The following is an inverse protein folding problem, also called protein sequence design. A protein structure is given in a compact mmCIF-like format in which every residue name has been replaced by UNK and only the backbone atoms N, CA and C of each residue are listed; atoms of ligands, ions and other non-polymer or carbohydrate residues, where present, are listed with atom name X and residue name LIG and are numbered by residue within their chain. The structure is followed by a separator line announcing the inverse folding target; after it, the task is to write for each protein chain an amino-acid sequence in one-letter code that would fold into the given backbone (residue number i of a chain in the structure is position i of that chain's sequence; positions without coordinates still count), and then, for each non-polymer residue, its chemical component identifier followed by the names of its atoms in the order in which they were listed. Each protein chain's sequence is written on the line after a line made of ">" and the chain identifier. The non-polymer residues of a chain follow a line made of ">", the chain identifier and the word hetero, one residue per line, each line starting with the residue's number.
data_IF_870134191768
#
_entry.id   IF_870134191768
#
_cell.length_a   1.000
_cell.length_b   1.000
_cell.length_c   1.000
_cell.angle_alpha   90.00
_cell.angle_beta   90.00
_cell.angle_gamma   90.00
#
_symmetry.space_group_name_H-M   'P 1'
#
loop_
_entity.id
_entity.type
_entity.pdbx_description
1 polymer ?
#
# COMPACT_ATOMS: atom_id res chain seq x y z
N UNK A 1 -34.74 7.83 26.67
CA UNK A 1 -34.03 8.40 26.09
C UNK A 1 -32.27 7.84 26.66
N UNK A 2 -31.84 7.49 25.48
CA UNK A 2 -30.35 6.75 25.67
C UNK A 2 -29.32 8.11 25.31
N UNK A 3 -28.20 8.19 26.98
CA UNK A 3 -27.54 8.74 26.60
C UNK A 3 -26.50 8.65 25.39
N UNK A 4 -25.90 9.57 24.55
CA UNK A 4 -24.93 9.80 23.61
C UNK A 4 -23.81 8.85 24.09
N UNK A 5 -23.19 7.72 23.17
CA UNK A 5 -22.30 6.85 23.18
C UNK A 5 -21.07 8.03 23.34
N UNK A 6 -20.01 8.23 24.46
CA UNK A 6 -18.46 8.60 24.24
C UNK A 6 -17.86 8.81 22.88
N UNK A 7 -17.70 9.98 22.50
CA UNK A 7 -16.64 9.51 21.04
C UNK A 7 -15.77 9.02 21.34
N UNK A 8 -15.45 7.86 20.34
CA UNK A 8 -13.89 7.35 20.43
C UNK A 8 -13.35 8.18 20.59
N UNK A 9 -11.88 8.68 21.61
CA UNK A 9 -10.75 9.13 21.02
C UNK A 9 -9.67 8.07 20.39
N UNK A 10 -9.67 8.71 19.46
CA UNK A 10 -8.32 8.03 18.24
C UNK A 10 -7.05 7.81 19.40
N UNK A 11 -6.66 7.04 19.77
CA UNK A 11 -5.79 5.92 20.22
C UNK A 11 -4.64 5.68 18.85
N UNK A 12 -3.04 6.27 19.31
CA UNK A 12 -2.27 5.77 18.03
C UNK A 12 -1.14 5.04 18.85
N UNK A 13 -0.25 4.63 18.39
CA UNK A 13 0.88 3.92 19.44
C UNK A 13 2.40 3.76 18.55
N UNK A 14 3.38 4.41 19.17
CA UNK A 14 4.43 4.66 18.43
C UNK A 14 4.74 3.38 17.41
N UNK A 15 5.66 4.39 16.06
CA UNK A 15 5.42 3.37 14.60
C UNK A 15 6.33 3.19 14.40
N UNK A 16 7.62 3.08 14.93
CA UNK A 16 8.89 2.66 14.76
C UNK A 16 9.08 1.62 13.95
N UNK A 17 9.53 2.09 12.91
CA UNK A 17 9.83 1.20 11.72
C UNK A 17 11.26 0.50 12.03
N UNK A 18 11.05 -0.98 12.20
CA UNK A 18 12.40 -1.67 11.43
C UNK A 18 13.77 -0.68 10.75
N UNK A 19 15.06 -1.27 11.18
CA UNK A 19 16.13 -0.31 10.24
C UNK A 19 15.98 -0.81 8.73
N UNK A 20 15.96 0.31 7.93
CA UNK A 20 16.18 -0.08 6.59
C UNK A 20 15.00 0.59 5.54
N UNK A 21 14.08 1.33 6.74
CA UNK A 21 12.36 1.33 6.09
C UNK A 21 12.50 2.74 6.32
N UNK A 22 12.19 2.89 5.12
CA UNK A 22 11.88 4.81 4.96
C UNK A 22 10.56 5.16 4.88
N UNK A 23 9.62 6.15 5.25
CA UNK A 23 8.46 6.72 5.17
C UNK A 23 7.73 7.06 3.94
N UNK A 24 6.59 6.75 3.35
CA UNK A 24 6.45 6.90 2.35
C UNK A 24 5.38 8.55 1.69
N UNK A 25 6.07 9.17 1.40
CA UNK A 25 5.41 10.38 1.38
C UNK A 25 4.87 10.70 0.39
N UNK A 26 3.10 10.42 1.24
CA UNK A 26 1.98 10.59 -0.66
C UNK A 26 2.03 11.89 -0.73
N UNK A 27 2.02 13.12 0.15
CA UNK A 27 2.00 14.47 -0.02
C UNK A 27 2.83 14.83 -1.20
N UNK A 28 4.03 14.21 -1.53
CA UNK A 28 5.18 14.84 -2.69
C UNK A 28 4.07 14.40 -3.85
N UNK A 29 3.46 13.79 -4.08
CA UNK A 29 2.60 13.61 -5.49
C UNK A 29 1.28 14.12 -5.21
N UNK A 30 0.63 14.81 -4.42
CA UNK A 30 -0.80 15.27 -4.29
C UNK A 30 -0.66 16.19 -3.22
N UNK A 31 -1.28 17.72 -3.55
CA UNK A 31 -1.55 18.73 -2.52
C UNK A 31 -2.61 18.77 -1.87
N UNK A 32 -3.88 17.22 -2.39
CA UNK A 32 -4.31 17.00 -1.50
C UNK A 32 -4.50 16.03 -0.79
N UNK A 33 -4.93 16.10 0.59
CA UNK A 33 -5.34 14.78 0.97
C UNK A 33 -6.03 13.95 0.20
N UNK A 34 -5.64 12.73 0.12
CA UNK A 34 -6.04 11.37 -0.09
C UNK A 34 -6.71 10.34 0.43
N UNK A 35 -7.31 9.24 0.25
CA UNK A 35 -7.09 7.89 0.83
C UNK A 35 -5.71 7.23 1.46
N UNK A 36 -4.39 7.59 0.54
CA UNK A 36 -3.33 6.95 0.89
C UNK A 36 -2.79 7.36 2.24
N UNK A 37 -3.19 9.13 2.50
CA UNK A 37 -2.44 9.73 3.85
C UNK A 37 -3.22 9.17 4.99
N UNK A 38 -4.74 8.93 4.72
CA UNK A 38 -5.51 8.85 5.83
C UNK A 38 -4.80 7.11 5.70
N UNK A 39 -4.42 6.04 5.71
CA UNK A 39 -3.96 4.61 6.07
C UNK A 39 -2.83 4.40 6.49
N UNK A 40 -2.04 5.48 6.76
CA UNK A 40 -0.52 5.43 6.93
C UNK A 40 -0.52 5.58 8.50
N UNK A 41 0.33 6.07 8.86
CA UNK A 41 1.90 5.90 7.84
C UNK A 41 2.31 4.77 7.54
N UNK A 42 2.79 4.68 6.26
CA UNK A 42 3.22 3.21 5.20
C UNK A 42 4.78 3.50 5.28
N UNK A 43 5.59 2.65 5.07
CA UNK A 43 6.99 2.38 5.04
C UNK A 43 7.18 1.75 3.78
N UNK A 44 8.91 2.48 2.86
CA UNK A 44 9.35 1.43 2.37
C UNK A 44 10.41 0.90 2.66
N UNK A 45 11.26 -0.37 2.05
CA UNK A 45 12.19 -0.50 1.84
C UNK A 45 12.43 -1.53 0.50
N UNK A 46 13.74 -1.17 -0.25
CA UNK A 46 14.08 -1.52 -1.38
C UNK A 46 15.54 -2.72 -1.30
N UNK A 47 15.58 -3.29 -2.09
CA UNK A 47 17.06 -4.14 -1.78
C UNK A 47 17.99 -3.19 -2.56
N UNK A 48 19.13 -3.83 -2.38
CA UNK A 48 20.37 -2.48 -3.33
C UNK A 48 20.33 -1.74 -3.81
N UNK A 49 21.27 -0.36 -3.77
CA UNK A 49 21.25 0.51 -4.79
C UNK A 49 21.60 0.16 -6.00
N UNK A 50 20.68 0.46 -7.06
CA UNK A 50 20.81 0.06 -8.11
C UNK A 50 19.56 -1.28 -8.81
N UNK A 51 19.65 -2.00 -7.91
CA UNK A 51 18.83 -3.53 -7.87
C UNK A 51 17.33 -3.03 -8.50
N UNK A 52 16.59 -4.03 -8.64
CA UNK A 52 15.09 -4.03 -8.71
C UNK A 52 14.67 -5.35 -8.46
N UNK A 53 15.01 -6.00 -7.50
CA UNK A 53 15.29 -6.96 -6.84
C UNK A 53 14.14 -7.38 -6.06
N UNK A 54 14.25 -6.25 -5.20
CA UNK A 54 13.19 -6.02 -3.55
C UNK A 54 12.68 -5.15 -4.12
N UNK A 55 11.18 -4.92 -3.32
CA UNK A 55 10.48 -4.27 -2.60
C UNK A 55 9.60 -4.64 -1.81
N UNK A 56 9.73 -3.92 -0.52
CA UNK A 56 9.02 -4.12 0.69
C UNK A 56 8.06 -2.91 1.05
N UNK A 57 6.73 -3.29 1.44
CA UNK A 57 5.99 -2.49 1.90
C UNK A 57 5.81 -2.62 3.86
N UNK A 58 6.02 -2.07 4.62
CA UNK A 58 5.65 -1.70 6.04
C UNK A 58 4.93 -1.50 6.48
N UNK A 59 4.42 -1.49 7.70
CA UNK A 59 3.07 -1.30 8.71
C UNK A 59 3.07 -1.26 10.14
N UNK A 60 2.94 -0.54 10.78
CA UNK A 60 2.94 -0.71 12.06
C UNK A 60 1.11 -0.95 12.67
N UNK A 61 0.86 -1.80 12.72
CA UNK A 61 -0.81 -2.03 13.02
C UNK A 61 -1.23 -0.94 14.16
N UNK A 62 -2.00 -0.02 13.83
CA UNK A 62 -2.70 1.30 14.30
C UNK A 62 -3.53 0.78 15.42
N UNK A 63 -4.06 1.00 16.14
CA UNK A 63 -5.38 1.15 16.85
C UNK A 63 -6.80 0.99 15.87
N UNK A 64 -6.55 1.83 15.18
CA UNK A 64 -7.63 2.70 14.36
C UNK A 64 -7.71 1.96 12.93
N UNK A 65 -6.78 0.81 12.58
CA UNK A 65 -6.56 0.04 11.34
C UNK A 65 -7.46 -1.37 12.28
N UNK A 66 -7.97 -1.56 13.15
CA UNK A 66 -8.48 -2.93 13.87
C UNK A 66 -9.83 -2.84 13.48
N UNK A 67 -10.19 -4.22 13.16
CA UNK A 67 -11.46 -4.54 13.48
C UNK A 67 -12.39 -4.42 15.51
N UNK A 68 -13.49 -4.89 15.49
CA UNK A 68 -13.44 -5.40 16.98
C UNK A 68 -13.49 -6.11 17.91
N UNK A 69 -12.95 -7.01 17.18
CA UNK A 69 -12.12 -8.20 17.49
C UNK A 69 -10.70 -7.71 17.74
N UNK A 70 -10.05 -6.70 17.97
CA UNK A 70 -8.34 -6.16 18.01
C UNK A 70 -7.88 -6.93 17.11
N UNK A 71 -8.02 -7.37 16.42
CA UNK A 71 -7.40 -8.10 14.85
C UNK A 71 -7.46 -6.58 13.27
N UNK A 72 -6.25 -6.88 12.61
CA UNK A 72 -5.99 -5.89 11.52
C UNK A 72 -7.20 -6.09 10.67
N UNK A 73 -8.31 -4.74 10.33
CA UNK A 73 -9.21 -4.87 9.31
C UNK A 73 -8.82 -5.61 8.05
N UNK A 74 -9.76 -6.44 7.76
CA UNK A 74 -9.35 -7.11 6.39
C UNK A 74 -9.65 -5.82 5.57
N UNK A 75 -10.40 -4.84 5.16
CA UNK A 75 -10.23 -3.94 4.73
C UNK A 75 -8.77 -3.36 4.80
N UNK A 76 -8.18 -2.81 5.68
CA UNK A 76 -6.67 -2.46 5.41
C UNK A 76 -5.96 -3.26 5.06
N UNK A 77 -5.97 -4.75 5.07
CA UNK A 77 -4.73 -5.92 4.45
C UNK A 77 -5.04 -5.46 3.22
N UNK A 78 -6.19 -5.77 2.67
CA UNK A 78 -6.47 -5.45 1.39
C UNK A 78 -5.62 -4.00 0.63
N UNK A 79 -5.92 -2.72 1.13
CA UNK A 79 -5.37 -1.60 0.83
C UNK A 79 -3.97 -1.58 0.85
N UNK A 80 -3.45 -2.20 1.94
CA UNK A 80 -2.34 -2.63 1.86
C UNK A 80 -1.59 -3.70 0.84
N UNK A 81 -1.88 -4.45 0.09
CA UNK A 81 -1.87 -5.24 -1.06
C UNK A 81 -2.23 -4.41 -2.17
N UNK A 82 -2.92 -3.63 -2.58
CA UNK A 82 -3.06 -3.05 -3.34
C UNK A 82 -1.68 -2.07 -3.64
N UNK A 83 -1.74 -1.53 -2.67
CA UNK A 83 -0.64 -0.78 -2.74
C UNK A 83 0.82 -1.33 -3.30
N UNK A 84 0.87 -2.07 -2.67
CA UNK A 84 2.59 -3.33 -2.88
C UNK A 84 2.21 -3.76 -4.20
N UNK A 85 0.93 -4.03 -4.87
CA UNK A 85 0.52 -4.46 -6.20
C UNK A 85 0.91 -3.34 -7.06
N UNK A 86 -0.04 -2.22 -7.10
CA UNK A 86 0.28 -0.89 -7.74
C UNK A 86 2.45 -0.17 -7.74
N UNK A 87 2.37 0.04 -6.59
CA UNK A 87 4.19 0.43 -6.41
C UNK A 87 5.08 -0.44 -6.58
N UNK A 88 5.12 -1.91 -5.61
CA UNK A 88 5.63 -2.96 -6.13
C UNK A 88 6.04 -3.39 -7.41
N UNK A 89 4.65 -4.04 -8.33
CA UNK A 89 4.88 -4.11 -9.74
C UNK A 89 5.88 -3.23 -10.50
N UNK A 90 5.21 -1.76 -10.60
CA UNK A 90 6.13 -0.81 -11.03
C UNK A 90 7.56 -0.53 -10.87
N UNK A 91 7.97 -0.97 -9.36
CA UNK A 91 9.49 -0.96 -8.88
C UNK A 91 10.02 -1.71 -10.19
N UNK A 92 9.63 -3.08 -9.52
CA UNK A 92 10.29 -4.15 -10.32
C UNK A 92 10.39 -4.19 -11.80
N UNK A 93 9.27 -4.00 -12.39
CA UNK A 93 9.08 -3.63 -13.90
C UNK A 93 9.87 -2.41 -14.33
N UNK A 94 10.51 -1.57 -13.57
CA UNK A 94 10.82 -0.75 -14.26
C UNK A 94 10.17 0.25 -14.78
N UNK A 95 8.77 0.37 -14.01
CA UNK A 95 7.68 1.37 -14.57
C UNK A 95 8.65 2.73 -13.88
N UNK A 96 8.43 3.89 -14.51
CA UNK A 96 8.54 5.27 -13.66
C UNK A 96 7.47 6.22 -13.97
N UNK A 97 6.93 7.14 -13.13
CA UNK A 97 6.14 8.05 -13.29
C UNK A 97 4.90 8.12 -14.19
N UNK A 98 4.38 7.03 -14.12
CA UNK A 98 2.92 6.00 -14.05
C UNK A 98 2.31 5.90 -13.21
N UNK A 99 1.14 6.18 -12.96
CA UNK A 99 -0.16 5.22 -12.31
C UNK A 99 -0.67 4.28 -12.91
N UNK A 100 -0.42 3.64 -12.19
CA UNK A 100 -1.11 1.87 -12.58
C UNK A 100 -2.33 1.38 -11.94
N UNK A 101 -3.60 1.54 -12.39
CA UNK A 101 -5.15 1.25 -12.21
C UNK A 101 -4.93 -0.27 -11.87
N UNK A 102 -5.38 -0.81 -10.59
CA UNK A 102 -5.74 -2.07 -10.59
C UNK A 102 -6.93 -2.70 -11.49
N UNK A 103 -7.07 -3.81 -11.87
CA UNK A 103 -7.62 -3.95 -13.07
C UNK A 103 -8.86 -5.56 -11.89
N UNK A 104 -7.56 -5.92 -11.28
CA UNK A 104 -8.03 -7.00 -10.53
C UNK A 104 -7.23 -7.56 -9.38
N UNK A 105 -7.53 -8.30 -8.39
CA UNK A 105 -7.19 -8.40 -7.29
C UNK A 105 -8.38 -9.63 -6.74
N UNK A 106 -7.68 -10.79 -6.13
CA UNK A 106 -8.22 -11.60 -5.12
C UNK A 106 -7.25 -11.99 -4.06
N UNK A 107 -7.77 -12.63 -2.76
CA UNK A 107 -7.82 -12.16 -1.20
C UNK A 107 -7.65 -13.35 -1.09
N UNK A 108 -7.11 -14.00 -0.12
CA UNK A 108 -7.06 -14.88 1.11
C UNK A 108 -6.51 -14.82 2.25
N UNK A 109 -7.30 -14.65 3.26
CA UNK A 109 -6.92 -14.09 4.26
C UNK A 109 -6.50 -15.22 5.45
N UNK A 110 -5.23 -15.45 5.60
CA UNK A 110 -4.65 -16.49 6.02
C UNK A 110 -4.47 -16.93 7.73
N UNK A 111 -4.69 -15.61 8.07
CA UNK A 111 -4.19 -15.73 9.77
C UNK A 111 -4.51 -14.02 10.07
N UNK A 112 -4.79 -13.43 11.42
CA UNK A 112 -4.85 -12.59 11.89
C UNK A 112 -3.30 -11.62 12.25
N UNK A 113 -3.27 -10.18 12.40
CA UNK A 113 -2.10 -9.38 12.88
C UNK A 113 -2.84 -8.40 14.00
N UNK A 114 -2.27 -8.39 14.39
CA UNK A 114 -2.85 -7.58 16.06
C UNK A 114 -1.94 -6.27 15.91
N UNK A 115 -3.26 -5.74 16.73
CA UNK A 115 -2.13 -3.78 17.10
C UNK A 115 -1.12 -4.31 17.95
N UNK A 116 0.07 -3.20 16.68
CA UNK A 116 1.29 -3.03 17.40
C UNK A 116 2.40 -4.07 16.90
N UNK A 117 1.57 -5.12 15.79
CA UNK A 117 2.62 -5.88 14.66
C UNK A 117 2.77 -5.38 13.81
N UNK A 118 4.16 -5.81 13.37
CA UNK A 118 5.21 -5.12 12.25
C UNK A 118 4.68 -5.70 10.76
N UNK A 119 3.59 -5.19 10.06
CA UNK A 119 3.21 -6.09 8.91
C UNK A 119 3.65 -5.91 8.00
N UNK A 120 4.63 -6.71 7.01
CA UNK A 120 5.07 -6.56 6.02
C UNK A 120 4.87 -6.96 4.64
N UNK A 121 4.58 -6.21 3.44
CA UNK A 121 3.79 -6.55 2.43
C UNK A 121 5.23 -6.99 1.16
N UNK A 122 4.96 -7.73 0.54
CA UNK A 122 6.00 -7.96 -0.46
C UNK A 122 5.38 -8.66 -2.04
N UNK A 123 6.12 -8.44 -3.15
CA UNK A 123 5.59 -9.49 -4.52
C UNK A 123 6.26 -9.80 -5.34
N UNK A 124 6.03 -10.84 -5.57
CA UNK A 124 6.25 -11.52 -7.22
C UNK A 124 5.71 -11.22 -8.24
N UNK A 125 6.89 -10.19 -9.18
CA UNK A 125 6.30 -10.12 -10.40
C UNK A 125 6.02 -11.41 -11.59
N UNK A 126 4.88 -11.99 -11.49
CA UNK A 126 4.65 -13.53 -12.55
C UNK A 126 5.04 -12.68 -14.05
N UNK A 127 4.78 -11.75 -14.18
CA UNK A 127 4.75 -11.60 -15.76
C UNK A 127 4.59 -9.76 -15.78
N UNK A 128 5.48 -9.16 -16.55
CA UNK A 128 5.43 -7.78 -17.37
C UNK A 128 4.88 -8.14 -18.58
N UNK A 129 4.15 -7.57 -18.96
CA UNK A 129 3.77 -7.02 -20.33
C UNK A 129 3.55 -5.63 -20.86
N UNK A 130 3.53 -5.24 -21.99
CA UNK A 130 3.54 -4.17 -22.24
C UNK A 130 2.59 -2.71 -21.83
N UNK A 131 1.41 -3.52 -21.59
CA UNK A 131 -0.07 -3.24 -21.07
C UNK A 131 -0.17 -3.74 -19.71
N UNK A 132 -0.06 -4.69 -19.10
CA UNK A 132 -0.54 -5.09 -18.02
C UNK A 132 0.81 -5.96 -16.76
N UNK A 133 0.68 -5.82 -15.66
CA UNK A 133 1.73 -6.67 -14.93
C UNK A 133 1.04 -7.35 -13.64
N UNK A 134 1.23 -8.47 -13.88
CA UNK A 134 0.90 -10.02 -13.62
C UNK A 134 1.45 -10.10 -11.81
N UNK A 135 1.22 -10.34 -10.58
CA UNK A 135 2.20 -10.51 -9.37
C UNK A 135 1.17 -11.17 -8.18
N UNK A 136 2.40 -11.85 -7.90
CA UNK A 136 1.31 -12.89 -6.47
C UNK A 136 1.93 -11.30 -5.42
N UNK A 137 1.22 -11.56 -4.06
CA UNK A 137 1.33 -10.55 -3.01
C UNK A 137 1.26 -11.33 -1.91
N UNK A 138 2.34 -11.19 -0.50
CA UNK A 138 2.08 -11.71 0.70
C UNK A 138 2.14 -10.80 1.98
N UNK A 139 1.29 -10.43 2.36
CA UNK A 139 1.51 -9.54 3.81
C UNK A 139 1.80 -10.65 4.83
N UNK A 140 2.64 -10.01 5.78
CA UNK A 140 3.49 -11.25 7.02
C UNK A 140 3.66 -10.47 8.28
N UNK A 141 3.49 -10.95 9.30
CA UNK A 141 3.64 -10.59 10.58
C UNK A 141 5.23 -11.86 10.76
N UNK A 142 6.60 -11.10 10.45
CA UNK A 142 7.58 -12.28 10.91
C UNK A 142 7.25 -13.06 9.63
N UNK A 143 7.26 -14.31 10.35
CA UNK A 143 7.58 -15.56 9.47
C UNK A 143 5.94 -15.62 9.03
N UNK A 144 4.90 -15.60 9.73
CA UNK A 144 3.78 -15.69 9.32
C UNK A 144 2.90 -14.83 8.34
N UNK A 145 2.56 -15.80 7.09
CA UNK A 145 1.83 -15.06 6.13
C UNK A 145 0.26 -15.00 6.82
N UNK A 146 0.17 -14.00 7.08
CA UNK A 146 -1.47 -13.11 6.99
C UNK A 146 -2.48 -12.99 6.06
N UNK A 147 -2.12 -12.12 4.74
CA UNK A 147 -2.83 -12.47 3.48
C UNK A 147 -1.88 -12.93 2.20
N UNK A 148 -2.31 -13.62 1.43
CA UNK A 148 -1.91 -13.72 0.03
C UNK A 148 -3.11 -12.70 -1.03
N UNK A 149 -2.31 -12.60 -2.04
CA UNK A 149 -3.28 -11.97 -2.96
C UNK A 149 -2.63 -12.84 -4.44
N UNK A 150 -3.62 -12.56 -5.32
CA UNK A 150 -3.10 -12.51 -6.77
C UNK A 150 -3.57 -11.02 -7.31
N UNK A 151 -2.91 -10.01 -8.23
CA UNK A 151 -3.22 -8.49 -8.96
C UNK A 151 -2.88 -8.45 -10.71
N UNK A 152 -3.20 -8.35 -10.82
CA UNK A 152 -3.09 -7.19 -12.43
C UNK A 152 -3.65 -6.20 -11.82
N UNK A 153 -2.75 -4.84 -12.53
CA UNK A 153 -2.82 -3.74 -12.38
C UNK A 153 -2.24 -3.33 -14.66
N UNK A 154 -3.10 -2.50 -14.78
CA UNK A 154 -2.60 -1.74 -16.31
C UNK A 154 -2.20 -0.75 -16.60
N UNK A 155 -0.85 -1.04 -17.30
CA UNK A 155 0.28 0.08 -17.68
C UNK A 155 -0.39 0.61 -18.54
N UNK A 156 -0.55 2.36 -18.63
CA UNK A 156 -1.11 3.04 -19.59
C UNK A 156 -0.32 3.17 -20.32
N UNK A 157 -1.10 3.48 -22.08
CA UNK A 157 -0.49 4.01 -23.04
C UNK A 157 0.25 5.58 -23.03
N UNK A 158 1.48 5.85 -23.37
CA UNK A 158 2.28 7.40 -22.89
C UNK A 158 2.20 7.86 -21.87
N UNK A 159 1.79 8.99 -21.39
CA UNK A 159 2.89 9.51 -19.92
C UNK A 159 1.70 9.19 -18.75
N UNK A 160 0.87 8.86 -19.13
CA UNK A 160 -0.10 8.54 -18.20
C UNK A 160 -1.55 9.41 -17.33
N UNK A 161 -1.87 9.32 -16.51
CA UNK A 161 -3.01 10.05 -15.71
C UNK A 161 -2.04 10.99 -15.19
N UNK A 162 -0.88 11.28 -14.39
CA UNK A 162 -0.31 12.37 -14.07
C UNK A 162 0.10 13.30 -15.29
N UNK A 163 -0.04 13.07 -16.17
CA UNK A 163 0.45 14.13 -17.18
C UNK A 163 -0.66 14.97 -17.12
N UNK A 164 -2.03 14.29 -17.16
CA UNK A 164 -3.38 15.72 -17.33
C UNK A 164 -3.91 16.33 -16.29
N UNK A 165 -3.24 16.27 -15.13
CA UNK A 165 -2.95 16.71 -13.37
C UNK A 165 -2.53 17.80 -13.79
N UNK A 166 -1.03 17.81 -14.33
CA UNK A 166 -0.05 19.06 -14.84
C UNK A 166 -0.49 19.82 -15.92
N UNK A 167 -2.08 19.23 -16.66
CA UNK A 167 -2.31 20.32 -17.52
C UNK A 167 -3.56 21.26 -16.99
N UNK A 168 -4.18 20.50 -16.35
CA UNK A 168 -5.11 20.85 -15.41
C UNK A 168 -5.24 22.15 -14.73
N UNK A 169 -3.58 21.98 -14.24
CA UNK A 169 -3.50 23.30 -13.44
C UNK A 169 -2.98 24.21 -13.72
N UNK A 170 -2.48 24.13 -15.48
CA UNK A 170 -1.89 25.33 -16.05
C UNK A 170 -3.25 25.99 -16.68
N UNK A 171 -3.98 25.58 -17.44
CA UNK A 171 -5.28 25.77 -17.85
C UNK A 171 -6.17 26.98 -17.06
N UNK A 172 -5.74 27.15 -15.66
CA UNK A 172 -6.64 27.44 -14.13
C UNK A 172 -5.86 28.82 -14.07
N UNK A 173 -4.83 28.90 -14.59
CA UNK A 173 -3.61 30.53 -14.30
C UNK A 173 -3.92 31.08 -15.54
#
# INVERSE_FOLDING_TARGET
>A
MNAPLPTPELRSIPVDPPPGFKLIDFQRTSTVINFNTHVGPLFYKRGEKGTRDEFVMGLRVQPYMCNPAGTLHGGMMMTVADLVGGMGATFLAGIRGKFVPTVSMTFDFVAPAREGDWVEGRLELVRATRSLLFSHIYLTVGDTKILRASCIVKVPSGDGWMADQGRASREQE
#
